data_IF_507660778334
#
_entry.id   IF_507660778334
#
_cell.length_a   1.000
_cell.length_b   1.000
_cell.length_c   1.000
_cell.angle_alpha   90.00
_cell.angle_beta   90.00
_cell.angle_gamma   90.00
#
_symmetry.space_group_name_H-M   'P 1'
#
loop_
_entity.id
_entity.type
_entity.pdbx_description
1 polymer ?
#
# COMPACT_ATOMS: atom_id res chain seq x y z
N UNK A 1 -9.51 19.58 -18.46
CA UNK A 1 -9.84 18.22 -18.02
C UNK A 1 -9.26 17.32 -18.34
N UNK A 2 -8.28 16.80 -18.25
CA UNK A 2 -7.47 15.41 -18.79
C UNK A 2 -7.97 14.73 -17.77
N UNK A 3 -8.77 13.15 -18.68
CA UNK A 3 -8.86 12.00 -18.13
C UNK A 3 -8.23 11.17 -18.47
N UNK A 4 -7.10 10.94 -17.55
CA UNK A 4 -6.10 10.12 -17.77
C UNK A 4 -6.43 8.44 -18.01
N UNK A 5 -6.35 8.21 -18.83
CA UNK A 5 -6.69 6.83 -19.16
C UNK A 5 -5.68 5.54 -18.74
N UNK A 6 -5.74 5.18 -17.83
CA UNK A 6 -4.91 3.98 -17.57
C UNK A 6 -4.91 2.72 -18.97
N UNK A 7 -4.49 2.12 -19.44
CA UNK A 7 -4.10 0.85 -20.28
C UNK A 7 -3.66 -0.33 -19.81
N UNK A 8 -4.88 -1.05 -19.59
CA UNK A 8 -4.41 -2.72 -19.46
C UNK A 8 -3.29 -3.36 -20.56
N UNK A 9 -2.39 -4.19 -19.95
CA UNK A 9 -1.81 -5.23 -20.72
C UNK A 9 -2.15 -5.32 -22.31
N UNK A 10 -3.59 -5.52 -22.02
CA UNK A 10 -4.08 -5.28 -23.64
C UNK A 10 -3.94 -3.99 -24.59
N UNK A 11 -3.92 -3.21 -24.02
CA UNK A 11 -4.17 -1.48 -24.66
C UNK A 11 -5.39 -1.31 -24.68
N UNK A 12 -6.58 -2.00 -23.57
CA UNK A 12 -7.98 -1.39 -23.67
C UNK A 12 -8.09 -0.30 -22.36
N UNK A 13 -8.48 0.56 -23.05
CA UNK A 13 -8.73 1.65 -21.51
C UNK A 13 -9.57 1.52 -20.74
N UNK A 14 -8.85 0.81 -19.18
CA UNK A 14 -9.48 0.81 -18.19
C UNK A 14 -10.10 2.20 -17.41
N UNK A 15 -11.46 2.19 -17.16
CA UNK A 15 -12.10 2.86 -16.92
C UNK A 15 -12.37 2.13 -15.00
N UNK A 16 -10.91 2.91 -14.34
CA UNK A 16 -10.92 2.65 -12.84
C UNK A 16 -12.30 3.62 -12.48
N UNK A 17 -12.98 2.95 -12.23
CA UNK A 17 -13.85 3.24 -10.48
C UNK A 17 -12.93 3.28 -9.61
N UNK A 18 -13.06 4.77 -8.99
CA UNK A 18 -12.82 4.71 -7.36
C UNK A 18 -13.71 3.43 -6.80
N UNK A 19 -14.50 2.62 -6.97
CA UNK A 19 -15.21 2.07 -6.17
C UNK A 19 -14.65 1.23 -5.72
N UNK A 20 -14.31 0.31 -7.45
CA UNK A 20 -14.10 -0.88 -7.53
C UNK A 20 -12.50 -0.40 -6.80
N UNK A 21 -11.68 0.20 -6.77
CA UNK A 21 -10.05 0.39 -6.72
C UNK A 21 -10.22 0.31 -5.29
N UNK A 22 -11.06 0.91 -4.45
CA UNK A 22 -11.61 1.00 -2.87
C UNK A 22 -11.66 -0.53 -2.55
N UNK A 23 -12.29 -1.41 -3.52
CA UNK A 23 -12.55 -2.55 -3.14
C UNK A 23 -11.53 -3.62 -3.27
N UNK A 24 -11.12 -3.30 -4.35
CA UNK A 24 -9.69 -4.53 -4.52
C UNK A 24 -8.48 -3.40 -3.08
N UNK A 25 -8.57 -2.56 -2.79
CA UNK A 25 -7.34 -2.33 -1.64
C UNK A 25 -8.12 -3.17 -0.21
N UNK A 26 -9.13 -2.63 0.07
CA UNK A 26 -9.51 -3.81 1.00
C UNK A 26 -9.49 -5.22 1.19
N UNK A 27 -9.44 -5.93 0.14
CA UNK A 27 -9.43 -7.13 -0.13
C UNK A 27 -7.61 -7.83 -0.13
N UNK A 28 -6.97 -6.40 -0.73
CA UNK A 28 -5.83 -6.76 -0.48
C UNK A 28 -5.20 -7.04 1.20
N UNK A 29 -5.75 -5.63 1.73
CA UNK A 29 -5.46 -5.84 3.20
C UNK A 29 -6.43 -6.97 3.66
N UNK A 30 -7.30 -7.48 3.84
CA UNK A 30 -7.80 -8.94 4.38
C UNK A 30 -6.86 -10.05 3.60
N UNK A 31 -5.76 -9.86 2.51
CA UNK A 31 -5.23 -10.98 2.58
C UNK A 31 -3.97 -10.68 2.74
N UNK A 32 -3.27 -9.36 3.43
CA UNK A 32 -1.82 -9.36 4.32
C UNK A 32 -2.18 -9.82 5.76
N UNK A 33 -3.56 -9.75 6.33
CA UNK A 33 -4.12 -9.33 7.57
C UNK A 33 -4.10 -11.21 7.95
N UNK A 34 -4.49 -11.67 6.63
CA UNK A 34 -5.11 -12.92 6.78
C UNK A 34 -3.44 -14.11 6.69
N UNK A 35 -1.93 -13.58 6.02
CA UNK A 35 -1.28 -14.24 5.55
C UNK A 35 -0.43 -14.06 7.34
N UNK A 36 -0.67 -12.52 7.84
CA UNK A 36 0.09 -12.48 8.92
C UNK A 36 -0.49 -12.81 10.21
N UNK A 37 -1.75 -13.36 10.35
CA UNK A 37 -3.03 -14.05 11.47
C UNK A 37 -2.23 -14.85 12.33
N UNK A 38 -1.70 -16.08 11.72
CA UNK A 38 -1.19 -17.03 12.63
C UNK A 38 0.14 -16.67 13.56
N UNK A 39 0.75 -15.43 13.03
CA UNK A 39 1.95 -15.15 13.84
C UNK A 39 1.65 -14.53 15.01
N UNK A 40 3.02 -14.86 16.04
CA UNK A 40 3.13 -14.04 17.10
C UNK A 40 4.01 -12.39 17.08
N UNK A 41 3.34 -12.37 18.18
CA UNK A 41 3.99 -10.72 18.36
C UNK A 41 5.35 -10.66 18.23
N UNK A 42 6.06 -11.65 18.90
CA UNK A 42 7.68 -11.67 18.74
C UNK A 42 8.47 -12.48 17.30
N UNK A 43 7.29 -13.57 16.68
CA UNK A 43 7.56 -13.38 15.20
C UNK A 43 7.52 -12.16 14.19
N UNK A 44 6.62 -11.53 14.60
CA UNK A 44 6.37 -9.70 13.80
C UNK A 44 7.72 -9.42 14.23
N UNK A 45 7.99 -9.16 15.11
CA UNK A 45 9.23 -8.11 15.57
C UNK A 45 10.02 -8.84 14.97
N UNK A 46 10.90 -10.25 14.95
CA UNK A 46 11.91 -11.01 14.70
C UNK A 46 12.16 -10.79 13.18
N UNK A 47 13.89 -9.96 12.68
CA UNK A 47 14.27 -10.37 11.72
C UNK A 47 15.10 -11.21 11.48
N UNK A 48 14.77 -12.36 10.81
CA UNK A 48 15.44 -13.44 10.12
C UNK A 48 16.39 -13.43 8.88
N UNK A 49 16.60 -12.29 8.68
CA UNK A 49 17.96 -12.02 7.85
C UNK A 49 18.40 -10.30 8.00
N UNK A 50 19.80 -10.51 7.54
CA UNK A 50 20.23 -9.01 8.01
C UNK A 50 19.79 -7.90 7.34
N UNK A 51 19.43 -8.14 5.86
CA UNK A 51 18.86 -7.80 4.96
C UNK A 51 17.11 -7.78 4.80
N UNK A 52 16.85 -8.38 5.41
CA UNK A 52 14.99 -7.75 5.65
C UNK A 52 14.91 -6.96 6.83
N UNK A 53 14.24 -6.69 6.57
CA UNK A 53 12.87 -6.18 7.35
C UNK A 53 12.35 -7.07 8.36
N UNK A 54 11.99 -6.76 9.78
CA UNK A 54 11.06 -7.27 10.22
C UNK A 54 9.35 -6.92 9.69
N UNK A 55 8.63 -8.17 10.40
CA UNK A 55 7.47 -8.12 8.83
C UNK A 55 6.40 -6.65 9.98
N UNK A 56 6.08 -6.64 11.10
CA UNK A 56 6.14 -5.64 11.53
C UNK A 56 6.32 -4.08 11.13
N UNK A 57 7.65 -4.04 10.83
CA UNK A 57 8.47 -2.85 10.08
C UNK A 57 7.57 -2.69 8.39
N UNK A 58 7.34 -3.71 7.89
CA UNK A 58 6.63 -3.95 6.41
C UNK A 58 5.19 -3.60 6.14
N UNK A 59 4.58 -3.90 7.51
CA UNK A 59 3.19 -3.32 7.93
C UNK A 59 2.69 -1.85 8.11
N UNK A 60 4.13 -1.48 9.00
CA UNK A 60 3.76 -0.49 8.80
C UNK A 60 4.04 0.53 7.50
N UNK A 61 5.18 0.37 6.84
CA UNK A 61 5.35 0.68 5.75
C UNK A 61 4.29 0.70 5.04
N UNK A 62 3.16 -0.11 4.99
CA UNK A 62 2.35 -0.34 4.09
C UNK A 62 1.12 0.94 4.19
N UNK A 63 1.27 0.75 6.29
CA UNK A 63 0.46 1.40 6.29
C UNK A 63 0.48 3.14 6.12
N UNK A 64 1.99 4.00 6.49
CA UNK A 64 2.51 5.02 5.59
C UNK A 64 2.16 5.08 4.50
N UNK A 65 2.40 4.23 3.59
CA UNK A 65 1.83 4.50 2.24
C UNK A 65 1.07 4.53 1.66
N UNK A 66 -0.21 3.79 2.28
CA UNK A 66 -1.58 3.93 1.99
C UNK A 66 -2.10 5.57 2.74
N UNK A 67 -1.67 6.05 3.69
CA UNK A 67 -1.93 6.98 4.42
C UNK A 67 -1.33 8.45 3.66
N UNK A 68 0.02 8.17 2.95
CA UNK A 68 -0.05 9.41 1.93
C UNK A 68 -0.20 9.51 0.97
N UNK A 69 -0.80 8.27 0.24
CA UNK A 69 -1.72 7.96 -1.09
C UNK A 69 -3.26 8.18 -1.20
N UNK A 70 -3.22 8.11 -0.09
CA UNK A 70 -5.19 7.62 -0.15
C UNK A 70 -5.96 8.84 1.14
N UNK A 71 -4.84 9.15 1.56
CA UNK A 71 -5.22 10.24 2.35
C UNK A 71 -4.66 11.70 2.16
N UNK A 72 -3.77 11.58 1.77
CA UNK A 72 -2.65 13.25 1.48
C UNK A 72 -2.96 13.67 0.22
N UNK A 73 -2.50 12.50 -0.43
CA UNK A 73 -2.39 12.71 -2.02
C UNK A 73 -3.77 12.56 -2.93
N UNK A 74 -4.73 12.09 -2.38
CA UNK A 74 -5.99 11.19 -3.45
C UNK A 74 -6.44 12.49 -3.86
N UNK A 75 -6.59 13.38 -3.46
CA UNK A 75 -7.42 15.02 -4.09
C UNK A 75 -6.47 16.26 -4.07
N UNK A 76 -6.84 16.71 -5.42
CA UNK A 76 -5.78 17.40 -5.88
C UNK A 76 -4.02 17.20 -6.12
N UNK A 77 -3.80 18.60 -6.28
CA UNK A 77 -1.64 18.19 -6.39
C UNK A 77 -1.12 17.39 -5.72
N UNK A 78 -0.49 16.19 -5.87
CA UNK A 78 0.49 15.76 -5.23
C UNK A 78 1.04 16.75 -4.36
N UNK A 79 1.33 16.92 -3.09
CA UNK A 79 2.20 17.63 -2.03
C UNK A 79 3.44 17.06 -2.12
N UNK A 80 3.05 15.27 -1.71
CA UNK A 80 4.55 15.27 -0.92
C UNK A 80 4.59 13.79 -1.58
N UNK A 81 6.17 13.17 -1.87
CA UNK A 81 6.39 12.11 -2.52
C UNK A 81 7.49 11.70 -2.40
N UNK A 82 8.17 11.73 -1.54
CA UNK A 82 9.12 10.78 -0.18
C UNK A 82 8.25 10.56 1.08
N UNK A 83 8.53 9.32 1.57
CA UNK A 83 7.64 8.87 2.57
C UNK A 83 8.31 9.50 4.02
N UNK A 84 8.21 10.65 4.46
CA UNK A 84 8.92 10.81 5.64
C UNK A 84 8.88 9.95 6.73
N UNK A 85 10.27 9.47 7.53
CA UNK A 85 9.99 8.93 8.98
C UNK A 85 10.25 7.68 9.04
N UNK A 86 10.17 6.98 9.97
CA UNK A 86 10.67 5.51 10.34
C UNK A 86 10.32 4.27 9.25
N UNK A 87 9.67 4.94 8.75
CA UNK A 87 9.12 3.66 7.55
C UNK A 87 9.41 3.78 6.40
N UNK A 88 10.11 5.19 5.92
CA UNK A 88 11.14 5.38 4.23
C UNK A 88 12.16 3.89 4.63
N UNK A 89 12.25 3.31 3.27
CA UNK A 89 13.37 2.30 2.79
C UNK A 89 14.96 3.08 2.76
#
# INVERSE_FOLDING_TARGET
>A
MIRRRTLDTDGRTVHLDPQHIAERLLEARARTLLLVAPLTDNELRTQHDSLMSPILWDLGHIAHFEELWLTRNVVGPVEFVEMPGLYNP
#
